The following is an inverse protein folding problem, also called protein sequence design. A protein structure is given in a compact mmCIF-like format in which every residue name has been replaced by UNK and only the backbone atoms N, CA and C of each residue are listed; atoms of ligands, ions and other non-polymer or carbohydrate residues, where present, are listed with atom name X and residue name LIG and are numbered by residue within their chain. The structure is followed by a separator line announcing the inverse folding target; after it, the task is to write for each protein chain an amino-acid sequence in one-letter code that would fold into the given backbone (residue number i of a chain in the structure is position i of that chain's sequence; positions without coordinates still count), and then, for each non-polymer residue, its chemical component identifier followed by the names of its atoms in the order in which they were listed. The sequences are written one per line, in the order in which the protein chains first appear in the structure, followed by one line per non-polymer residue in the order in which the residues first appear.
data_IF_231468830991
#
_entry.id   IF_231468830991
#
_cell.length_a   1.000
_cell.length_b   1.000
_cell.length_c   1.000
_cell.angle_alpha   90.00
_cell.angle_beta   90.00
_cell.angle_gamma   90.00
#
_symmetry.space_group_name_H-M   'P 1'
#
loop_
_entity.id
_entity.type
_entity.pdbx_description
1 polymer ?
#
# COMPACT_ATOMS: atom_id res chain seq x y z
N UNK A 1 41.41 -6.31 29.92
CA UNK A 1 40.45 -7.33 29.78
C UNK A 1 40.73 -7.92 28.54
N UNK A 2 40.75 -9.47 28.70
CA UNK A 2 41.03 -10.30 27.68
C UNK A 2 39.97 -10.35 26.73
N UNK A 3 40.31 -9.80 25.08
CA UNK A 3 39.67 -9.97 24.22
C UNK A 3 39.12 -11.49 23.44
N UNK A 4 38.03 -11.98 23.20
CA UNK A 4 37.56 -12.93 23.01
C UNK A 4 37.89 -13.22 21.57
N UNK A 5 38.48 -14.74 21.53
CA UNK A 5 38.91 -15.22 20.80
C UNK A 5 37.79 -15.28 18.82
N UNK A 6 38.17 -15.27 18.08
CA UNK A 6 37.95 -14.56 16.57
C UNK A 6 36.70 -15.75 16.12
N UNK A 7 36.87 -16.74 16.49
CA UNK A 7 35.44 -17.72 15.79
C UNK A 7 34.34 -17.23 17.29
N UNK A 8 34.94 -16.75 18.44
CA UNK A 8 33.67 -16.26 19.38
C UNK A 8 33.06 -15.28 19.16
N UNK A 9 33.60 -14.37 18.53
CA UNK A 9 33.19 -12.71 17.72
C UNK A 9 32.31 -12.87 16.35
N UNK A 10 33.06 -13.83 15.82
CA UNK A 10 31.97 -14.39 14.14
C UNK A 10 30.28 -14.80 15.06
N UNK A 11 30.87 -15.41 15.95
CA UNK A 11 29.17 -16.30 16.64
C UNK A 11 28.52 -15.22 17.20
N UNK A 12 29.08 -14.30 17.99
CA UNK A 12 28.17 -13.28 18.22
C UNK A 12 27.88 -12.60 17.20
N UNK A 13 28.43 -11.88 16.13
CA UNK A 13 28.26 -10.93 15.73
C UNK A 13 26.89 -11.95 14.87
N UNK A 14 26.94 -13.04 14.29
CA UNK A 14 25.78 -13.86 13.50
C UNK A 14 24.87 -13.81 14.06
N UNK A 15 24.75 -14.58 15.72
CA UNK A 15 23.61 -14.34 16.49
C UNK A 15 22.61 -13.02 16.31
N UNK A 16 23.61 -11.84 16.89
CA UNK A 16 22.99 -10.73 17.12
C UNK A 16 22.62 -10.07 15.77
N UNK A 17 22.97 -10.11 14.74
CA UNK A 17 22.02 -9.76 13.19
C UNK A 17 21.39 -10.61 13.01
N UNK A 18 21.13 -11.94 13.24
CA UNK A 18 20.12 -12.68 13.13
C UNK A 18 18.93 -12.70 13.96
N UNK A 19 18.95 -12.14 16.00
CA UNK A 19 18.15 -11.70 16.17
C UNK A 19 17.82 -10.39 16.18
N UNK A 20 18.08 -9.40 15.59
CA UNK A 20 17.82 -8.08 15.33
C UNK A 20 16.82 -8.35 13.68
N UNK A 21 17.31 -9.55 12.92
CA UNK A 21 16.25 -9.64 11.61
C UNK A 21 15.05 -10.36 12.33
N UNK A 22 15.05 -11.48 12.94
CA UNK A 22 13.71 -11.86 13.75
C UNK A 22 12.91 -10.48 14.35
N UNK A 23 13.68 -9.58 15.20
CA UNK A 23 13.12 -8.46 15.50
C UNK A 23 11.98 -8.00 14.21
N UNK A 24 12.83 -7.51 13.42
CA UNK A 24 12.04 -6.57 12.49
C UNK A 24 11.21 -7.64 11.84
N UNK A 25 11.41 -8.97 11.63
CA UNK A 25 10.13 -9.53 11.11
C UNK A 25 9.04 -9.32 11.91
N UNK A 26 9.35 -10.00 13.20
CA UNK A 26 8.20 -10.03 14.08
C UNK A 26 7.44 -8.96 14.37
N UNK A 27 7.88 -8.06 14.36
CA UNK A 27 7.56 -6.38 14.66
C UNK A 27 6.89 -5.86 13.39
N UNK A 28 7.17 -6.14 12.27
CA UNK A 28 6.78 -5.65 10.88
C UNK A 28 5.27 -6.97 10.86
N UNK A 29 5.02 -7.78 11.24
CA UNK A 29 4.09 -8.73 11.42
C UNK A 29 2.94 -8.01 12.22
N UNK A 30 3.78 -8.26 13.61
CA UNK A 30 2.15 -7.76 14.62
C UNK A 30 1.95 -6.07 14.13
N UNK A 31 2.44 -5.10 13.60
CA UNK A 31 2.47 -4.03 12.74
C UNK A 31 1.33 -4.44 11.86
N UNK A 32 1.30 -4.92 10.88
CA UNK A 32 0.58 -6.11 9.98
C UNK A 32 -0.86 -5.88 10.83
N UNK A 33 -1.13 -7.23 11.58
CA UNK A 33 -1.98 -7.61 12.06
C UNK A 33 -2.91 -6.75 13.63
N UNK A 34 -2.41 -5.42 14.06
CA UNK A 34 -2.88 -5.02 15.39
C UNK A 34 -3.33 -3.58 14.39
N UNK A 35 -3.03 -3.36 13.26
CA UNK A 35 -2.80 -2.35 12.29
C UNK A 35 -4.44 -2.07 12.24
N UNK A 36 -4.87 -0.11 12.39
CA UNK A 36 -6.08 -0.28 11.43
C UNK A 36 -6.71 -0.44 9.82
N UNK A 37 -7.13 -1.88 9.70
CA UNK A 37 -7.94 -1.81 8.67
C UNK A 37 -8.45 -1.20 7.75
N UNK A 38 -7.68 -0.50 6.67
CA UNK A 38 -8.80 -0.16 5.42
C UNK A 38 -8.42 -0.69 4.01
N UNK A 39 -9.42 -0.40 3.13
CA UNK A 39 -10.02 -1.05 2.10
C UNK A 39 -9.79 -0.02 0.86
N UNK A 40 -9.13 -0.43 0.23
CA UNK A 40 -8.60 0.48 -1.03
C UNK A 40 -9.07 0.42 -2.47
N UNK A 41 -9.89 0.78 -3.28
CA UNK A 41 -9.66 0.68 -4.76
C UNK A 41 -7.96 0.06 -5.20
N UNK A 42 -8.01 -0.68 -5.92
CA UNK A 42 -6.95 -0.98 -7.00
C UNK A 42 -7.44 -1.08 -8.37
N UNK A 43 -6.32 -0.43 -9.06
CA UNK A 43 -6.20 -1.27 -10.66
C UNK A 43 -4.80 -1.44 -10.95
N UNK A 44 -5.31 -2.92 -11.92
CA UNK A 44 -4.24 -3.44 -12.42
C UNK A 44 -3.20 -2.79 -13.11
N UNK A 45 -1.55 -3.13 -12.82
CA UNK A 45 -0.48 -2.26 -13.69
C UNK A 45 0.04 -3.12 -14.16
N UNK A 46 0.41 -2.82 -15.69
CA UNK A 46 1.06 -3.85 -16.84
C UNK A 46 2.59 -3.83 -16.44
N UNK A 47 2.77 -4.93 -16.19
CA UNK A 47 4.28 -5.68 -15.47
C UNK A 47 4.92 -5.75 -16.69
N UNK A 48 5.51 -4.82 -17.56
CA UNK A 48 7.34 -5.40 -18.34
C UNK A 48 8.44 -5.68 -17.66
N UNK A 49 8.46 -6.68 -16.11
CA UNK A 49 9.29 -7.08 -15.68
C UNK A 49 9.37 -8.79 -15.51
N UNK A 50 10.28 -8.95 -16.99
CA UNK A 50 10.60 -10.21 -17.41
C UNK A 50 11.00 -11.34 -16.44
N UNK A 51 11.64 -10.79 -14.91
CA UNK A 51 13.24 -11.17 -14.33
C UNK A 51 13.02 -11.43 -13.25
N UNK A 52 11.81 -10.98 -12.39
CA UNK A 52 11.41 -10.63 -10.91
C UNK A 52 10.79 -11.41 -10.01
N UNK A 53 10.53 -13.20 -10.76
CA UNK A 53 10.01 -13.77 -10.04
C UNK A 53 8.34 -13.41 -10.24
N UNK A 54 7.50 -14.58 -9.47
CA UNK A 54 5.73 -14.01 -9.62
C UNK A 54 5.58 -12.72 -9.02
N UNK A 55 5.16 -11.76 -9.41
CA UNK A 55 4.12 -10.84 -8.34
C UNK A 55 3.23 -10.16 -8.89
N UNK A 56 2.12 -9.81 -7.90
CA UNK A 56 1.17 -8.90 -9.11
C UNK A 56 1.66 -6.84 -8.59
N UNK A 57 1.34 -6.43 -9.50
CA UNK A 57 1.41 -4.98 -9.27
C UNK A 57 0.52 -4.90 -9.45
N UNK A 58 -0.24 -3.25 -8.64
CA UNK A 58 -1.28 -2.51 -8.76
C UNK A 58 -1.01 -1.11 -8.02
N UNK A 59 -1.66 -0.38 -8.65
CA UNK A 59 -2.05 0.77 -8.11
C UNK A 59 -3.28 0.65 -7.13
N UNK A 60 -2.89 1.76 -5.97
CA UNK A 60 -4.15 2.45 -5.62
C UNK A 60 -5.16 3.36 -6.03
N UNK A 61 -5.88 3.32 -6.31
CA UNK A 61 -7.12 4.62 -7.79
C UNK A 61 -8.28 4.34 -7.49
N UNK A 62 -8.77 5.22 -6.98
CA UNK A 62 -10.09 5.56 -7.04
C UNK A 62 -10.40 6.68 -8.33
N UNK A 63 -11.86 6.08 -8.98
CA UNK A 63 -12.53 6.62 -10.18
C UNK A 63 -13.55 7.98 -9.83
N UNK A 64 -14.08 8.85 -10.13
CA UNK A 64 -14.92 9.90 -9.89
C UNK A 64 -15.24 10.41 -10.50
N UNK A 65 -16.81 10.33 -10.69
CA UNK A 65 -17.74 11.17 -11.86
C UNK A 65 -16.76 12.18 -12.64
N UNK A 66 -17.12 12.60 -13.55
CA UNK A 66 -16.20 13.99 -14.14
C UNK A 66 -16.57 14.98 -13.28
N UNK A 67 -15.61 15.72 -13.14
CA UNK A 67 -15.60 17.70 -12.87
C UNK A 67 -15.75 17.19 -11.29
N UNK A 68 -15.86 15.95 -10.74
CA UNK A 68 -14.98 15.96 -9.06
C UNK A 68 -13.95 16.60 -9.02
N UNK A 69 -13.61 17.51 -8.35
CA UNK A 69 -12.60 18.43 -7.83
C UNK A 69 -12.05 17.17 -7.10
N UNK A 70 -10.11 17.52 -7.26
CA UNK A 70 -9.33 17.28 -6.83
C UNK A 70 -8.97 17.12 -5.13
N UNK A 71 -8.99 16.24 -4.44
CA UNK A 71 -8.72 16.47 -2.86
C UNK A 71 -7.85 17.50 -2.49
N UNK A 72 -8.16 18.08 -1.41
CA UNK A 72 -7.23 19.36 -1.62
C UNK A 72 -5.32 18.74 -0.66
N UNK A 73 -4.23 19.48 -1.18
CA UNK A 73 -2.98 18.89 -0.95
C UNK A 73 -2.68 17.65 -2.53
N UNK A 74 -3.60 17.58 -3.39
CA UNK A 74 -3.09 16.68 -4.38
C UNK A 74 -1.88 17.42 -5.09
N UNK A 75 -0.62 16.88 -5.86
CA UNK A 75 -0.09 17.62 -6.60
C UNK A 75 1.10 18.45 -5.94
N UNK A 76 1.21 19.12 -4.98
CA UNK A 76 1.77 19.78 -4.11
C UNK A 76 2.82 18.84 -3.59
N UNK A 77 2.43 17.78 -3.38
CA UNK A 77 3.42 16.80 -2.16
C UNK A 77 4.27 16.04 -3.10
N UNK A 78 3.98 15.33 -4.25
CA UNK A 78 4.25 14.13 -4.72
C UNK A 78 6.00 14.02 -4.49
N UNK A 79 6.27 13.18 -3.86
CA UNK A 79 7.51 12.57 -3.57
C UNK A 79 8.26 13.66 -1.93
N UNK A 80 7.09 13.79 -1.35
CA UNK A 80 7.83 14.42 -0.16
C UNK A 80 7.77 13.10 1.08
N UNK A 81 8.63 12.90 1.70
CA UNK A 81 9.01 11.15 2.64
C UNK A 81 7.74 11.80 3.81
N UNK A 82 7.50 13.03 4.19
CA UNK A 82 6.76 13.23 5.45
C UNK A 82 5.37 13.81 5.08
N UNK A 83 5.13 13.35 3.62
CA UNK A 83 3.68 13.51 3.42
C UNK A 83 2.74 12.22 4.28
N UNK A 84 0.95 13.20 4.43
CA UNK A 84 0.29 12.08 5.30
C UNK A 84 -0.64 12.53 3.98
N UNK A 85 -1.52 11.21 4.20
CA UNK A 85 -3.21 11.49 3.20
C UNK A 85 -3.75 11.16 4.50
N UNK A 86 -5.13 11.75 4.63
CA UNK A 86 -6.48 11.44 5.01
C UNK A 86 -7.22 10.57 4.30
N UNK A 87 -7.86 9.75 4.76
CA UNK A 87 -8.70 8.99 3.67
C UNK A 87 -10.27 8.87 4.81
N UNK A 88 -11.19 8.70 4.44
CA UNK A 88 -12.74 8.55 4.25
C UNK A 88 -13.47 7.78 3.66
N UNK A 89 -14.32 6.83 4.51
CA UNK A 89 -15.25 5.63 3.98
C UNK A 89 -16.11 6.32 3.12
N UNK A 90 -16.15 5.60 2.19
CA UNK A 90 -17.04 5.37 0.80
C UNK A 90 -17.41 4.42 0.62
N UNK A 91 -18.71 3.88 1.12
CA UNK A 91 -19.59 2.84 1.16
C UNK A 91 -18.65 1.65 1.69
N UNK A 92 -18.05 0.57 0.32
CA UNK A 92 -17.74 -0.69 1.43
C UNK A 92 -16.20 -0.30 1.00
N UNK A 93 -15.41 0.65 0.84
CA UNK A 93 -14.14 0.80 0.57
C UNK A 93 -13.75 2.60 1.11
N UNK A 94 -11.93 2.60 1.24
CA UNK A 94 -11.88 4.08 1.55
C UNK A 94 -11.26 5.10 0.45
N UNK A 95 -11.82 6.32 0.70
CA UNK A 95 -10.97 6.89 -0.53
C UNK A 95 -10.39 8.14 -0.04
N UNK A 96 -9.45 8.77 -0.31
CA UNK A 96 -8.42 10.13 -0.15
C UNK A 96 -9.96 11.14 0.08
N UNK A 97 -9.54 11.98 1.09
CA UNK A 97 -10.19 13.46 1.66
C UNK A 97 -9.29 14.35 1.19
N UNK A 98 -8.02 14.11 1.34
CA UNK A 98 -6.68 15.11 1.05
C UNK A 98 -5.49 14.32 1.57
N UNK A 99 -4.47 15.93 0.98
CA UNK A 99 -2.91 15.34 1.97
C UNK A 99 -2.57 16.59 2.63
N UNK A 100 -1.57 16.57 3.05
CA UNK A 100 -0.61 17.01 4.14
C UNK A 100 0.24 17.05 4.69
N UNK A 101 1.52 18.41 5.16
CA UNK A 101 2.60 18.20 4.80
C UNK A 101 2.84 17.15 6.95
N UNK A 102 1.98 17.05 7.35
CA UNK A 102 1.99 16.80 9.14
C UNK A 102 0.93 16.04 9.48
N UNK A 103 1.05 14.78 10.24
CA UNK A 103 -0.17 13.62 10.70
C UNK A 103 -1.41 14.94 11.29
N UNK A 104 -0.80 15.62 11.92
CA UNK A 104 -2.11 16.82 12.49
C UNK A 104 -2.48 17.60 11.48
N UNK A 105 -2.10 18.07 10.56
CA UNK A 105 -3.03 18.60 9.46
C UNK A 105 -3.78 17.45 9.00
N UNK A 106 -3.57 16.51 8.14
CA UNK A 106 -4.01 15.22 7.65
C UNK A 106 -4.97 15.12 8.68
N UNK A 107 -5.23 14.51 9.90
CA UNK A 107 -6.29 14.15 10.63
C UNK A 107 -7.42 15.27 10.52
N UNK A 108 -7.06 16.81 10.14
CA UNK A 108 -8.36 17.12 10.01
C UNK A 108 -8.81 17.18 8.99
N UNK A 109 -8.51 16.55 7.45
CA UNK A 109 -9.20 16.30 6.55
C UNK A 109 -10.02 14.76 6.55
N UNK A 110 -9.62 13.84 7.16
CA UNK A 110 -10.33 12.56 7.67
C UNK A 110 -9.70 11.80 8.83
N UNK A 111 -10.68 10.86 8.93
CA UNK A 111 -10.56 10.04 10.33
C UNK A 111 -9.56 9.10 10.33
N UNK A 112 -8.92 8.69 8.73
CA UNK A 112 -7.86 7.64 9.01
C UNK A 112 -6.97 8.36 8.05
N UNK A 113 -5.56 8.36 8.95
CA UNK A 113 -4.17 9.06 8.57
C UNK A 113 -3.33 7.88 8.07
N UNK A 114 -2.67 8.27 7.11
CA UNK A 114 -1.79 7.09 6.45
C UNK A 114 -0.22 8.17 5.69
N UNK A 115 1.01 7.62 5.90
CA UNK A 115 1.83 7.97 5.51
C UNK A 115 1.68 7.86 4.00
N UNK A 116 2.04 9.10 3.28
CA UNK A 116 2.38 8.91 1.69
C UNK A 116 1.63 9.95 0.70
N UNK A 117 1.75 10.05 -0.06
CA UNK A 117 1.06 11.08 -1.32
C UNK A 117 0.04 10.79 -2.09
N UNK A 118 -0.51 12.11 -2.76
CA UNK A 118 -1.69 11.73 -3.47
C UNK A 118 -1.06 12.29 -5.01
N UNK A 119 -1.39 11.34 -5.97
CA UNK A 119 -1.30 12.20 -7.62
C UNK A 119 -3.21 12.16 -7.77
N UNK A 120 -3.89 13.62 -8.32
CA UNK A 120 -4.62 13.71 -8.87
C UNK A 120 -5.00 14.23 -10.50
N UNK A 121 -5.54 13.56 -11.16
CA UNK A 121 -5.59 13.93 -12.52
C UNK A 121 -7.15 14.56 -12.46
N UNK A 122 -7.69 15.15 -12.33
CA UNK A 122 -8.41 16.04 -13.15
C UNK A 122 -9.30 16.30 -14.25
N UNK A 123 -9.85 15.66 -15.02
CA UNK A 123 -10.45 15.77 -16.29
C UNK A 123 -11.35 16.24 -16.69
N UNK A 124 -11.53 16.38 -18.30
CA UNK A 124 -13.00 17.33 -18.41
C UNK A 124 -14.08 16.28 -18.79
N UNK A 125 -15.07 16.72 -19.00
CA UNK A 125 -16.22 15.55 -19.51
C UNK A 125 -15.87 15.10 -20.98
N UNK A 126 -16.00 13.57 -21.01
CA UNK A 126 -16.60 12.75 -20.72
C UNK A 126 -15.82 11.71 -19.76
N UNK A 127 -14.61 12.36 -19.12
CA UNK A 127 -13.57 11.70 -18.75
C UNK A 127 -13.65 11.87 -17.61
N UNK A 128 -13.19 10.40 -16.74
CA UNK A 128 -13.60 11.04 -14.74
C UNK A 128 -12.04 11.12 -14.24
N UNK A 129 -12.37 11.19 -13.32
CA UNK A 129 -11.14 12.12 -12.41
C UNK A 129 -10.37 10.92 -11.98
N UNK A 130 -9.33 10.77 -11.86
CA UNK A 130 -8.44 9.46 -11.40
C UNK A 130 -7.52 10.46 -9.95
N UNK A 131 -7.98 9.62 -8.57
CA UNK A 131 -7.12 9.28 -7.57
C UNK A 131 -6.21 8.74 -7.19
N UNK A 132 -4.96 8.91 -7.26
CA UNK A 132 -3.53 7.85 -7.23
C UNK A 132 -2.96 7.69 -5.88
N UNK A 133 -2.80 6.80 -4.86
CA UNK A 133 -2.09 6.92 -3.58
C UNK A 133 -1.16 6.00 -3.80
N UNK A 134 0.07 7.33 -3.56
CA UNK A 134 1.10 6.51 -3.43
C UNK A 134 1.75 6.13 -1.82
N UNK A 135 1.03 5.09 -1.11
CA UNK A 135 1.19 4.52 0.09
C UNK A 135 2.50 3.23 0.39
N UNK A 136 3.33 3.16 -1.19
CA UNK A 136 4.49 2.30 -0.59
C UNK A 136 4.30 0.30 -1.05
N UNK A 137 3.29 -0.04 -0.66
CA UNK A 137 2.75 -1.46 -0.68
C UNK A 137 1.97 -1.90 -1.85
N UNK A 138 2.77 -1.70 -3.13
CA UNK A 138 1.89 -1.60 -4.41
C UNK A 138 2.44 -3.02 -5.27
N UNK A 139 2.83 -3.82 -4.21
CA UNK A 139 3.38 -5.73 -4.84
C UNK A 139 2.82 -6.47 -4.27
N UNK A 140 2.14 -7.32 -4.61
CA UNK A 140 1.90 -8.87 -3.57
C UNK A 140 2.85 -9.81 -4.19
N UNK A 141 3.85 -10.60 -3.49
CA UNK A 141 4.66 -11.50 -3.97
C UNK A 141 3.77 -12.62 -3.55
N UNK A 142 3.18 -14.03 -3.97
CA UNK A 142 3.00 -15.06 -4.21
C UNK A 142 3.31 -15.93 -5.06
N UNK A 143 2.58 -17.01 -5.28
CA UNK A 143 3.15 -18.17 -5.85
C UNK A 143 2.70 -17.71 -7.80
N UNK A 144 3.24 -18.71 -8.28
CA UNK A 144 2.72 -18.45 -10.14
C UNK A 144 1.40 -18.50 -10.21
N UNK A 145 0.90 -19.31 -10.10
CA UNK A 145 -0.90 -19.48 -10.68
C UNK A 145 -1.43 -18.49 -9.84
N UNK A 146 -1.01 -18.55 -8.65
CA UNK A 146 -1.99 -17.34 -8.14
C UNK A 146 -1.42 -15.89 -8.46
N UNK A 147 -0.62 -15.59 -8.51
CA UNK A 147 -0.02 -14.48 -9.53
C UNK A 147 -0.93 -14.13 -10.57
N UNK A 148 -0.48 -15.03 -11.56
CA UNK A 148 -1.40 -15.39 -13.15
C UNK A 148 -3.23 -15.01 -13.17
N UNK A 149 -3.48 -15.57 -12.00
CA UNK A 149 -5.05 -15.80 -11.38
C UNK A 149 -5.13 -14.25 -11.25
N UNK A 150 -4.74 -13.51 -10.43
CA UNK A 150 -5.18 -12.17 -9.89
C UNK A 150 -4.90 -10.74 -11.12
N UNK A 151 -3.68 -11.53 -11.98
CA UNK A 151 -3.04 -10.36 -12.93
C UNK A 151 -4.28 -10.54 -13.95
N UNK A 152 -4.52 -11.81 -14.81
CA UNK A 152 -5.59 -11.76 -15.26
C UNK A 152 -6.78 -10.99 -15.03
N UNK A 153 -7.83 -11.07 -14.16
CA UNK A 153 -8.49 -9.98 -13.61
C UNK A 153 -8.43 -8.78 -13.35
N UNK A 154 -7.50 -8.12 -12.90
CA UNK A 154 -6.78 -7.26 -13.02
C UNK A 154 -6.59 -6.15 -14.06
N UNK A 155 -5.96 -7.26 -15.39
CA UNK A 155 -6.14 -6.41 -16.57
C UNK A 155 -7.14 -6.67 -17.25
N UNK A 156 -8.30 -7.26 -16.90
CA UNK A 156 -9.81 -7.35 -17.78
C UNK A 156 -10.29 -5.87 -16.84
N UNK A 157 -10.05 -6.03 -15.57
CA UNK A 157 -10.65 -4.61 -15.27
C UNK A 157 -10.26 -2.82 -15.41
N UNK A 158 -9.17 -3.34 -15.90
CA UNK A 158 -8.04 -2.36 -16.08
C UNK A 158 -9.05 -0.88 -16.97
N UNK A 159 -9.42 -0.78 -17.29
CA UNK A 159 -10.21 0.37 -18.24
C UNK A 159 -11.76 0.55 -17.61
N UNK A 160 -12.06 -0.14 -16.50
CA UNK A 160 -13.34 -0.15 -16.19
C UNK A 160 -12.91 0.30 -14.18
N UNK A 161 -14.61 0.44 -13.77
CA UNK A 161 -14.64 0.91 -12.21
C UNK A 161 -14.05 -0.11 -11.84
N UNK A 162 -12.83 0.13 -10.60
CA UNK A 162 -12.20 -0.57 -10.00
C UNK A 162 -13.09 -1.90 -8.66
N UNK A 163 -12.82 -3.21 -9.30
CA UNK A 163 -13.82 -4.16 -8.83
C UNK A 163 -12.78 -4.80 -8.10
N UNK A 164 -11.61 -4.34 -8.19
CA UNK A 164 -10.57 -5.16 -7.23
C UNK A 164 -10.35 -4.00 -6.02
N UNK A 165 -10.08 -4.68 -4.94
CA UNK A 165 -9.35 -3.96 -3.84
C UNK A 165 -8.08 -4.19 -3.26
N UNK A 166 -7.93 -3.36 -2.41
CA UNK A 166 -6.69 -4.25 -1.16
C UNK A 166 -7.02 -4.05 0.30
N UNK A 167 -6.86 -4.71 0.90
CA UNK A 167 -6.89 -5.19 2.84
C UNK A 167 -5.41 -4.52 3.03
N UNK A 168 -5.84 -2.88 3.31
CA UNK A 168 -4.37 -2.73 4.14
C UNK A 168 -4.39 -2.37 5.40
N UNK A 169 -3.23 -2.39 6.52
CA UNK A 169 -3.36 -2.03 7.91
C UNK A 169 -1.98 -0.58 8.34
N UNK A 170 -2.93 0.03 8.69
CA UNK A 170 -2.40 1.43 9.17
C UNK A 170 -1.83 1.08 10.18
N UNK A 171 -0.40 0.92 10.71
CA UNK A 171 0.18 1.23 11.86
C UNK A 171 0.29 2.23 12.70
N UNK A 172 0.59 2.03 13.51
CA UNK A 172 0.34 3.56 15.00
C UNK A 172 1.66 4.31 14.29
N UNK A 173 2.55 4.08 13.77
CA UNK A 173 3.74 4.73 12.87
C UNK A 173 3.06 5.22 11.71
N UNK A 174 1.98 4.84 11.23
CA UNK A 174 1.23 5.78 9.80
C UNK A 174 1.73 5.08 8.54
N UNK A 175 2.30 3.88 8.93
CA UNK A 175 3.23 3.23 7.47
C UNK A 175 1.78 2.09 7.04
N UNK A 176 1.54 2.18 5.54
CA UNK A 176 0.39 0.75 5.10
C UNK A 176 1.77 -0.07 5.18
N UNK A 177 0.81 -1.37 5.17
CA UNK A 177 0.87 -2.63 4.94
C UNK A 177 0.20 -3.37 4.84
N UNK A 178 0.19 -4.40 3.26
CA UNK A 178 -0.36 -4.85 2.59
C UNK A 178 -0.89 -6.02 3.28
N UNK A 179 -2.11 -6.65 3.49
CA UNK A 179 -2.71 -7.80 4.11
C UNK A 179 -3.43 -9.10 3.18
N UNK A 180 -3.66 -8.42 2.12
CA UNK A 180 -4.40 -8.99 0.93
C UNK A 180 -4.94 -8.38 -0.21
N UNK A 181 -5.57 -9.19 -1.31
CA UNK A 181 -6.30 -8.16 -2.48
C UNK A 181 -7.67 -8.82 -2.54
N UNK A 182 -8.69 -7.81 -2.96
CA UNK A 182 -10.17 -8.69 -2.60
C UNK A 182 -9.90 -8.77 -4.50
N UNK A 183 -10.20 -9.98 -5.21
CA UNK A 183 -10.08 -10.02 -6.41
C UNK A 183 -11.07 -10.62 -7.01
N UNK A 184 -12.41 -10.50 -7.93
CA UNK A 184 -13.36 -10.87 -8.11
C UNK A 184 -14.01 -11.52 -6.94
N UNK A 185 -14.15 -10.50 -5.91
CA UNK A 185 -14.97 -11.08 -4.58
C UNK A 185 -14.15 -12.77 -3.64
N UNK A 186 -13.11 -12.72 -4.24
CA UNK A 186 -12.48 -13.57 -3.32
C UNK A 186 -11.08 -12.83 -2.82
N UNK A 187 -10.75 -13.06 -1.54
CA UNK A 187 -9.61 -12.56 -0.37
C UNK A 187 -8.20 -13.51 -0.74
N UNK A 188 -7.13 -12.47 -1.36
CA UNK A 188 -5.48 -13.67 -1.42
C UNK A 188 -5.52 -13.21 -0.55
N UNK A 189 -4.71 -12.97 0.75
CA UNK A 189 -4.18 -13.27 1.99
C UNK A 189 -2.43 -13.36 0.85
N UNK A 190 -1.57 -12.70 2.19
CA UNK A 190 -0.05 -13.04 2.03
C UNK A 190 0.45 -14.41 2.80
N UNK A 191 -0.42 -15.45 2.57
CA UNK A 191 -0.15 -16.71 3.18
C UNK A 191 1.36 -17.02 3.90
N UNK A 192 2.14 -16.29 3.88
CA UNK A 192 3.28 -16.27 4.97
C UNK A 192 3.13 -15.11 6.09
N UNK A 193 2.93 -15.59 7.32
CA UNK A 193 2.58 -15.43 8.55
C UNK A 193 0.80 -14.54 8.58
#
# INVERSE_FOLDING_TARGET
MKLPSLPIRIVAAAVVLTLALIGVVVREGLARQEGQQVVLAITGYDPRELLTGHYVRFQFRSEFPTGTPCPPGHGGYSRRPDAWVALTPAGDHHVAAGAALSREAARKLGAIVVRGDIDCLARQAPDTTWVILNLGPERMHTDQAQAEAIEKVLLATRDGAATAKAVVSIGRDGKARLKGLIVGGKLFDLDWF
#
